data_IF_244138845654
#
_entry.id   IF_244138845654
#
_cell.length_a   1.000
_cell.length_b   1.000
_cell.length_c   1.000
_cell.angle_alpha   90.00
_cell.angle_beta   90.00
_cell.angle_gamma   90.00
#
_symmetry.space_group_name_H-M   'P 1'
#
loop_
_entity.id
_entity.type
_entity.pdbx_description
1 polymer ?
#
# COMPACT_ATOMS: atom_id res chain seq x y z
N UNK A 1 26.10 2.72 -9.20
CA UNK A 1 26.08 2.61 -8.17
C UNK A 1 24.64 3.53 -7.10
N UNK A 2 23.32 3.42 -8.02
CA UNK A 2 22.30 3.99 -7.46
C UNK A 2 21.43 2.92 -6.65
N UNK A 3 21.92 1.92 -7.51
CA UNK A 3 20.89 0.67 -7.58
C UNK A 3 20.90 -0.36 -5.76
N UNK A 4 21.68 0.25 -5.10
CA UNK A 4 21.88 -0.66 -3.79
C UNK A 4 21.36 0.07 -2.85
N UNK A 5 21.53 1.61 -3.29
CA UNK A 5 21.35 2.44 -1.99
C UNK A 5 19.50 2.56 -1.97
N UNK A 6 18.82 2.62 -3.07
CA UNK A 6 17.17 2.63 -2.74
C UNK A 6 16.64 1.39 -2.23
N UNK A 7 17.03 0.10 -2.18
CA UNK A 7 16.87 -0.82 -1.44
C UNK A 7 16.95 -0.80 0.56
N UNK A 8 18.37 -0.29 0.40
CA UNK A 8 19.16 0.06 1.56
C UNK A 8 18.19 1.59 2.90
N UNK A 9 17.36 2.85 1.68
CA UNK A 9 17.00 3.64 2.35
C UNK A 9 15.65 3.03 2.70
N UNK A 10 14.58 2.51 2.20
CA UNK A 10 13.70 1.74 1.69
C UNK A 10 13.73 0.56 3.36
N UNK A 11 14.83 -0.37 3.26
CA UNK A 11 14.90 -1.37 4.63
C UNK A 11 15.48 -0.61 5.82
N UNK A 12 16.10 0.70 5.48
CA UNK A 12 16.26 1.49 6.92
C UNK A 12 15.05 1.61 7.24
N UNK A 13 14.04 2.91 6.52
CA UNK A 13 13.34 3.49 7.09
C UNK A 13 11.59 2.11 7.13
N UNK A 14 11.53 1.32 6.65
CA UNK A 14 11.03 0.13 7.19
C UNK A 14 11.42 -0.82 8.21
N UNK A 15 12.68 -0.44 8.70
CA UNK A 15 13.26 -0.44 9.99
C UNK A 15 13.13 0.36 11.29
N UNK A 16 13.21 1.31 10.58
CA UNK A 16 12.87 2.66 11.52
C UNK A 16 12.22 2.94 12.40
N UNK A 17 10.74 2.39 11.21
CA UNK A 17 9.63 3.46 11.21
C UNK A 17 9.21 2.23 11.78
N UNK A 18 9.56 0.84 11.76
CA UNK A 18 9.21 -0.23 11.34
C UNK A 18 9.35 -1.34 12.09
N UNK A 19 10.51 -0.87 13.56
CA UNK A 19 10.67 -2.39 14.69
C UNK A 19 9.24 -2.99 14.98
N UNK A 20 9.26 -4.24 14.85
CA UNK A 20 8.27 -4.90 14.71
C UNK A 20 8.48 -5.51 16.30
N UNK A 21 7.46 -4.70 17.09
CA UNK A 21 7.56 -5.87 18.10
C UNK A 21 8.12 -7.01 18.31
N UNK A 22 9.11 -7.26 18.83
CA UNK A 22 9.63 -8.83 18.76
C UNK A 22 8.53 -10.09 18.79
N UNK A 23 7.49 -9.73 19.10
CA UNK A 23 6.13 -10.72 19.29
C UNK A 23 5.76 -10.87 18.22
N UNK A 24 5.10 -10.18 17.26
CA UNK A 24 4.46 -10.12 16.17
C UNK A 24 5.56 -11.07 14.44
N UNK A 25 4.34 -12.11 13.75
CA UNK A 25 4.88 -12.87 12.90
C UNK A 25 5.51 -11.39 11.21
N UNK A 26 5.55 -12.17 11.04
CA UNK A 26 5.92 -11.59 9.74
C UNK A 26 4.56 -11.28 8.87
N UNK A 27 3.97 -11.94 8.61
CA UNK A 27 2.43 -12.01 8.31
C UNK A 27 1.96 -10.66 8.99
N UNK A 28 1.23 -11.05 10.29
CA UNK A 28 0.58 -9.91 11.03
C UNK A 28 1.33 -8.44 10.88
N UNK A 29 2.97 -8.62 10.48
CA UNK A 29 3.38 -7.10 10.88
C UNK A 29 3.14 -6.61 9.43
N UNK A 30 3.23 -7.31 8.33
CA UNK A 30 2.91 -6.69 7.02
C UNK A 30 1.27 -6.57 7.11
N UNK A 31 0.18 -6.90 7.11
CA UNK A 31 -1.06 -6.51 7.55
C UNK A 31 -0.97 -5.30 8.78
N UNK A 32 -0.17 -5.06 9.55
CA UNK A 32 -0.22 -3.55 10.67
C UNK A 32 0.07 -2.88 9.60
N UNK A 33 1.02 -2.65 9.21
CA UNK A 33 1.92 -2.11 8.06
C UNK A 33 1.08 -1.46 7.03
N UNK A 34 0.15 -2.74 6.60
CA UNK A 34 -0.54 -1.77 5.12
C UNK A 34 -1.97 -1.20 5.73
N UNK A 35 -2.48 -1.37 6.99
CA UNK A 35 -3.47 -0.77 8.12
C UNK A 35 -2.52 0.81 8.32
N UNK A 36 -1.39 0.99 8.55
CA UNK A 36 -1.05 2.00 9.50
C UNK A 36 -0.36 3.12 8.10
N UNK A 37 -0.06 2.69 6.72
CA UNK A 37 0.65 3.31 5.71
C UNK A 37 -0.49 4.34 5.25
N UNK A 38 -1.34 4.10 5.04
CA UNK A 38 -2.34 5.21 4.80
C UNK A 38 -2.35 6.57 5.52
N UNK A 39 -3.10 6.27 7.32
CA UNK A 39 -2.37 7.12 7.74
C UNK A 39 -1.59 8.22 7.72
N UNK A 40 0.02 7.81 7.59
CA UNK A 40 1.09 7.94 7.55
C UNK A 40 1.06 9.06 6.43
N UNK A 41 0.57 8.54 5.77
CA UNK A 41 0.56 9.56 4.34
C UNK A 41 -0.70 10.03 4.07
N UNK A 42 -1.55 10.72 4.59
CA UNK A 42 -2.84 10.78 4.60
C UNK A 42 -3.38 11.51 3.14
N UNK A 43 -4.53 11.05 2.26
CA UNK A 43 -5.22 12.21 1.39
C UNK A 43 -5.99 13.15 1.94
N UNK A 44 -5.96 13.84 0.92
CA UNK A 44 -7.44 15.26 1.57
C UNK A 44 -8.70 14.62 0.80
N UNK A 45 -8.79 13.15 -0.57
CA UNK A 45 -10.49 12.39 -0.39
C UNK A 45 -10.48 11.86 0.98
N UNK A 46 -11.31 11.89 1.36
CA UNK A 46 -11.80 10.98 2.70
C UNK A 46 -12.21 9.63 1.84
N UNK A 47 -12.45 8.49 2.57
CA UNK A 47 -12.58 7.23 2.03
C UNK A 47 -14.12 7.40 1.71
N UNK A 48 -14.29 6.33 0.86
CA UNK A 48 -15.85 5.88 0.60
C UNK A 48 -16.73 5.77 2.16
N UNK A 49 -17.54 6.12 2.56
CA UNK A 49 -18.49 5.52 3.69
C UNK A 49 -18.67 4.28 4.26
N UNK A 50 -18.90 3.38 2.95
CA UNK A 50 -18.92 1.70 2.69
C UNK A 50 -17.54 1.24 3.40
N UNK A 51 -16.62 2.06 2.84
CA UNK A 51 -15.46 1.41 2.71
C UNK A 51 -14.52 1.23 4.22
N UNK A 52 -15.15 2.20 5.09
CA UNK A 52 -14.52 2.31 6.77
C UNK A 52 -13.51 2.93 6.69
N UNK A 53 -12.21 2.71 6.41
CA UNK A 53 -10.53 3.08 6.53
C UNK A 53 -10.23 2.72 5.43
N UNK A 54 -9.13 3.82 4.90
CA UNK A 54 -8.62 3.80 3.95
C UNK A 54 -7.84 2.81 3.22
N UNK A 55 -7.38 2.25 4.30
CA UNK A 55 -6.07 0.10 4.27
C UNK A 55 -6.95 -0.50 3.38
N UNK A 56 -8.43 -0.66 3.49
CA UNK A 56 -8.89 -1.60 2.92
C UNK A 56 -9.37 -0.99 1.50
N UNK A 57 -8.76 -0.14 0.76
CA UNK A 57 -8.56 0.33 -0.24
C UNK A 57 -7.44 -0.54 -1.12
N UNK A 58 -6.56 -0.93 -0.33
CA UNK A 58 -5.46 -1.51 -1.03
C UNK A 58 -5.28 -3.02 -0.22
N UNK A 59 -5.79 -3.50 1.24
CA UNK A 59 -6.00 -5.24 1.10
C UNK A 59 -7.27 -5.27 2.59
N UNK A 60 -7.61 -6.49 1.84
CA UNK A 60 -8.53 -7.04 2.76
C UNK A 60 -8.06 -8.04 3.18
N UNK A 61 -8.14 -8.71 4.46
CA UNK A 61 -8.28 -10.24 5.41
C UNK A 61 -9.21 -10.47 5.17
N UNK A 62 -9.40 -11.49 4.90
CA UNK A 62 -10.95 -12.51 4.81
C UNK A 62 -11.09 -12.54 5.72
N UNK A 63 -12.40 -12.78 6.23
CA UNK A 63 -13.02 -13.79 7.82
C UNK A 63 -12.85 -15.08 6.90
N UNK A 64 -12.93 -16.11 8.12
CA UNK A 64 -12.90 -17.26 7.99
C UNK A 64 -14.55 -17.84 7.11
N UNK A 65 -15.64 -17.13 7.19
CA UNK A 65 -16.96 -17.78 6.73
C UNK A 65 -17.10 -16.49 5.67
N UNK A 66 -16.30 -15.80 5.23
CA UNK A 66 -16.32 -14.39 4.14
C UNK A 66 -16.24 -15.24 2.77
N UNK A 67 -17.02 -14.76 1.91
CA UNK A 67 -16.53 -15.32 0.32
C UNK A 67 -15.95 -14.72 -0.39
N UNK A 68 -15.03 -14.23 -1.36
CA UNK A 68 -13.85 -13.84 -1.97
C UNK A 68 -14.72 -12.78 -2.78
N UNK A 69 -15.41 -13.73 -3.46
CA UNK A 69 -16.53 -12.81 -4.87
C UNK A 69 -17.38 -12.42 -3.77
N UNK A 70 -18.25 -12.85 -3.29
CA UNK A 70 -19.23 -11.94 -2.34
C UNK A 70 -18.57 -10.86 -2.01
N UNK A 71 -17.88 -10.36 -1.34
CA UNK A 71 -16.91 -9.41 -0.90
C UNK A 71 -16.86 -8.38 -1.92
N UNK A 72 -16.00 -9.18 -3.24
CA UNK A 72 -15.23 -8.25 -4.15
C UNK A 72 -16.95 -7.50 -4.99
N UNK A 73 -18.04 -8.07 -5.44
CA UNK A 73 -18.84 -8.06 -5.34
C UNK A 73 -19.71 -6.44 -5.43
N UNK A 74 -19.66 -7.08 -3.40
CA UNK A 74 -20.24 -5.84 -2.80
C UNK A 74 -18.96 -4.39 -2.09
N UNK A 75 -17.95 -4.57 -2.60
CA UNK A 75 -16.78 -3.68 -2.45
C UNK A 75 -17.38 -2.57 -3.17
N UNK A 76 -17.15 -1.28 -2.71
CA UNK A 76 -17.38 0.03 -3.64
C UNK A 76 -16.65 0.42 -4.12
N UNK A 77 -15.27 -0.15 -4.53
CA UNK A 77 -14.06 0.48 -5.52
C UNK A 77 -13.91 -0.79 -6.22
N UNK A 78 -13.58 -0.36 -7.38
CA UNK A 78 -13.43 -1.14 -8.40
C UNK A 78 -11.94 -1.55 -9.04
N UNK A 79 -11.07 -0.56 -7.92
CA UNK A 79 -9.55 -0.86 -7.66
C UNK A 79 -9.05 -1.82 -7.63
N UNK A 80 -7.77 -1.86 -7.61
CA UNK A 80 -6.82 -3.18 -7.90
C UNK A 80 -6.64 -3.54 -5.96
N UNK A 81 -7.04 -4.38 -5.83
CA UNK A 81 -6.96 -4.94 -4.00
C UNK A 81 -6.14 -6.56 -3.73
N UNK A 82 -5.25 -6.23 -2.94
CA UNK A 82 -4.58 -7.52 -2.48
C UNK A 82 -6.00 -8.19 -1.26
N UNK A 83 -6.28 -9.30 -1.49
CA UNK A 83 -6.86 -10.22 -0.34
C UNK A 83 -5.85 -11.00 0.00
N UNK A 84 -6.03 -11.17 1.40
CA UNK A 84 -5.23 -12.67 2.32
C UNK A 84 -6.40 -13.75 2.79
N UNK A 85 -6.36 -14.27 2.73
CA UNK A 85 -7.16 -15.61 2.90
C UNK A 85 -6.53 -16.50 4.33
N UNK A 86 -5.40 -16.20 4.69
CA UNK A 86 -4.82 -16.11 5.95
C UNK A 86 -3.74 -17.61 5.61
N UNK A 87 -4.16 -18.39 4.10
CA UNK A 87 -2.60 -18.78 3.29
C UNK A 87 -2.29 -18.35 2.25
N UNK A 88 -2.79 -17.68 1.37
CA UNK A 88 -2.74 -17.38 0.41
C UNK A 88 -2.84 -15.21 0.27
N UNK A 89 -2.49 -15.04 -0.90
CA UNK A 89 -2.33 -13.65 -1.37
C UNK A 89 -2.72 -13.75 -2.92
N UNK A 90 -3.83 -12.99 -2.70
CA UNK A 90 -4.61 -12.61 -4.20
C UNK A 90 -4.61 -11.35 -4.77
N UNK A 91 -3.98 -10.78 -5.58
CA UNK A 91 -4.39 -9.61 -6.25
C UNK A 91 -5.53 -9.65 -7.25
N UNK A 92 -6.62 -8.81 -6.98
CA UNK A 92 -8.12 -8.90 -7.58
C UNK A 92 -8.25 -7.83 -8.74
N UNK A 93 -8.57 -7.60 -9.22
CA UNK A 93 -8.63 -6.17 -10.10
C UNK A 93 -10.77 -6.26 -10.59
N UNK A 94 -11.40 -5.52 -9.98
CA UNK A 94 -12.89 -5.45 -9.92
C UNK A 94 -13.21 -7.05 -9.04
N UNK A 95 -13.95 -8.14 -10.18
CA UNK A 95 -14.18 -8.92 -8.95
C UNK A 95 -13.15 -10.58 -9.78
N UNK A 96 -12.61 -10.73 -10.86
CA UNK A 96 -11.49 -10.84 -11.28
C UNK A 96 -9.87 -10.72 -10.36
N UNK A 97 -9.62 -12.42 -9.89
CA UNK A 97 -8.39 -12.59 -9.71
C UNK A 97 -7.40 -12.35 -10.67
N UNK A 98 -6.42 -12.30 -10.78
CA UNK A 98 -5.47 -11.41 -11.80
C UNK A 98 -3.79 -12.39 -11.19
N UNK A 99 -3.69 -12.67 -10.10
CA UNK A 99 -2.58 -13.36 -9.51
C UNK A 99 -2.57 -13.88 -7.83
N UNK A 100 -2.06 -15.09 -7.65
CA UNK A 100 -2.31 -15.51 -6.71
C UNK A 100 -0.60 -16.03 -6.02
N UNK A 101 -0.26 -15.29 -4.85
CA UNK A 101 1.24 -15.68 -4.31
C UNK A 101 1.28 -16.38 -3.05
N UNK A 102 1.97 -17.00 -2.25
CA UNK A 102 2.88 -17.01 -0.85
C UNK A 102 2.39 -15.97 0.29
N UNK A 103 1.75 -16.43 1.18
CA UNK A 103 1.71 -15.46 2.24
C UNK A 103 2.63 -14.61 2.97
N UNK A 104 4.02 -15.49 2.32
CA UNK A 104 5.69 -15.22 3.12
C UNK A 104 6.16 -13.77 2.65
N UNK A 105 5.43 -13.49 1.08
CA UNK A 105 5.63 -12.59 0.16
C UNK A 105 4.58 -11.25 0.19
N UNK A 106 3.42 -11.47 1.51
CA UNK A 106 2.67 -10.51 1.73
C UNK A 106 3.36 -9.22 1.29
N UNK A 107 4.55 -8.68 2.44
CA UNK A 107 4.92 -7.74 2.54
C UNK A 107 5.63 -6.68 1.26
N UNK A 108 5.45 -7.67 0.01
CA UNK A 108 5.93 -7.30 -1.14
C UNK A 108 4.54 -6.89 -1.87
N UNK A 109 2.96 -7.43 -1.72
CA UNK A 109 1.60 -7.33 -1.94
C UNK A 109 1.67 -5.70 -2.41
N UNK A 110 2.43 -4.64 -2.06
CA UNK A 110 2.04 -2.74 -2.49
C UNK A 110 2.85 -2.90 -3.53
N UNK A 111 4.10 -3.32 -3.88
CA UNK A 111 4.60 -3.73 -5.14
C UNK A 111 3.81 -4.08 -6.44
N UNK A 112 2.98 -5.25 -6.23
CA UNK A 112 2.48 -6.00 -7.38
C UNK A 112 1.15 -5.26 -7.29
N UNK A 113 0.42 -4.20 -6.28
CA UNK A 113 -0.33 -3.39 -6.35
C UNK A 113 -0.14 -2.40 -7.09
N UNK A 114 0.92 -2.15 -7.07
CA UNK A 114 1.94 -0.53 -8.08
C UNK A 114 2.00 -1.04 -9.20
N UNK A 115 2.55 -2.80 -9.56
CA UNK A 115 2.74 -2.90 -11.01
C UNK A 115 1.20 -2.92 -11.54
N UNK A 116 0.48 -3.87 -11.40
CA UNK A 116 -1.31 -3.51 -11.60
C UNK A 116 -1.88 -1.99 -12.31
N UNK A 117 -1.52 -0.86 -10.98
CA UNK A 117 -1.77 0.64 -12.15
C UNK A 117 -0.90 0.66 -13.21
N UNK A 118 0.07 0.79 -13.10
CA UNK A 118 1.07 0.70 -13.88
C UNK A 118 0.91 -0.02 -15.32
N UNK A 119 1.03 -1.00 -15.27
CA UNK A 119 0.45 -2.21 -16.27
C UNK A 119 -0.44 -2.22 -17.50
N UNK A 120 -1.80 -1.32 -16.32
CA UNK A 120 -3.10 -1.22 -16.72
C UNK A 120 -3.62 -0.03 -17.06
N UNK A 121 -2.86 0.40 -16.62
CA UNK A 121 -2.94 2.50 -16.91
C UNK A 121 -4.62 2.18 -15.82
N UNK A 122 -4.70 1.69 -14.78
CA UNK A 122 -5.80 1.91 -14.10
C UNK A 122 -5.75 3.39 -12.74
N UNK A 123 -6.77 4.00 -12.57
CA UNK A 123 -7.00 5.34 -11.85
C UNK A 123 -6.95 4.46 -10.67
N UNK A 124 -6.02 5.46 -9.51
CA UNK A 124 -5.48 5.30 -7.94
C UNK A 124 -6.82 5.34 -7.40
N UNK A 125 -7.28 5.30 -6.67
CA UNK A 125 -7.77 5.67 -5.54
C UNK A 125 -7.60 6.73 -4.61
N UNK A 126 -8.62 7.95 -5.12
CA UNK A 126 -8.28 9.08 -4.52
C UNK A 126 -8.01 9.32 -2.96
N UNK A 127 -8.65 8.03 -1.75
CA UNK A 127 -8.25 8.41 -0.46
C UNK A 127 -7.16 8.05 -0.24
N UNK A 128 -6.27 7.01 -1.28
CA UNK A 128 -4.64 6.41 -0.73
C UNK A 128 -3.50 7.13 -1.80
N UNK A 129 -4.49 7.95 -2.43
CA UNK A 129 -3.47 8.50 -3.69
C UNK A 129 -1.95 9.58 -2.91
N UNK A 130 -2.02 9.72 -2.10
CA UNK A 130 -0.23 10.46 -1.05
C UNK A 130 0.59 9.16 -1.14
N UNK A 131 -0.13 8.02 -0.34
CA UNK A 131 0.74 7.01 -0.03
C UNK A 131 0.98 6.23 -1.24
N UNK A 132 0.32 6.20 -2.28
CA UNK A 132 0.54 5.44 -3.92
C UNK A 132 1.30 6.84 -4.58
N UNK A 133 1.49 7.94 -4.28
CA UNK A 133 2.45 8.92 -5.26
C UNK A 133 3.58 8.81 -4.24
N UNK A 134 3.72 8.67 -3.36
CA UNK A 134 5.13 8.24 -2.13
C UNK A 134 5.80 7.48 -2.54
N UNK A 135 4.94 5.97 -2.83
CA UNK A 135 5.75 4.87 -3.24
C UNK A 135 5.99 5.31 -4.63
N UNK A 136 5.42 5.23 -5.81
CA UNK A 136 5.98 6.05 -6.65
C UNK A 136 7.36 7.11 -6.61
N UNK A 137 7.59 7.55 -6.13
CA UNK A 137 8.52 8.74 -6.22
C UNK A 137 9.66 8.35 -5.62
N UNK A 138 9.61 7.46 -4.11
CA UNK A 138 10.43 7.50 -2.82
C UNK A 138 10.89 5.77 -3.32
N UNK A 139 10.29 4.66 -3.35
CA UNK A 139 10.77 3.44 -3.44
C UNK A 139 10.86 3.09 -5.35
N UNK A 140 9.79 3.58 -6.35
CA UNK A 140 10.26 3.42 -7.68
C UNK A 140 11.17 3.80 -8.34
N UNK A 141 11.44 5.06 -7.71
CA UNK A 141 12.36 6.40 -8.26
C UNK A 141 11.84 6.72 -9.48
N UNK A 142 10.47 6.77 -9.19
CA UNK A 142 9.73 7.26 -11.23
C UNK A 142 9.10 8.66 -10.33
N UNK A 143 9.13 9.68 -12.02
CA UNK A 143 8.99 11.10 -11.87
C UNK A 143 7.46 10.55 -11.31
N UNK A 144 7.09 11.97 -10.62
CA UNK A 144 5.83 12.31 -10.30
C UNK A 144 5.20 13.21 -11.46
N UNK A 145 3.92 12.70 -11.72
CA UNK A 145 3.24 13.41 -12.43
C UNK A 145 2.70 14.75 -11.52
N UNK A 146 2.56 15.88 -12.50
CA UNK A 146 2.28 17.36 -12.15
C UNK A 146 0.57 17.20 -11.12
N UNK A 147 0.33 16.86 -11.70
CA UNK A 147 -1.29 16.45 -11.47
C UNK A 147 -1.54 15.64 -10.30
N UNK A 148 -0.26 14.73 -9.41
CA UNK A 148 -0.50 14.07 -8.73
C UNK A 148 0.66 14.80 -7.24
N UNK A 149 1.24 16.31 -7.79
CA UNK A 149 1.86 17.32 -6.97
C UNK A 149 1.08 17.98 -6.11
N UNK A 150 0.49 17.03 -5.22
CA UNK A 150 -0.82 17.83 -4.25
C UNK A 150 0.17 18.19 -3.49
N UNK A 151 -1.14 19.74 -2.42
CA UNK A 151 -0.44 20.44 -1.36
C UNK A 151 -0.56 19.12 -0.27
N UNK A 152 -1.24 17.85 -0.42
CA UNK A 152 -0.82 16.41 0.44
C UNK A 152 0.37 16.19 0.45
N UNK A 153 0.83 15.84 -0.72
CA UNK A 153 1.77 15.14 -1.30
C UNK A 153 3.26 15.89 -0.76
N UNK A 154 3.37 16.84 -1.33
CA UNK A 154 4.42 17.84 -1.07
C UNK A 154 4.53 18.36 0.94
N UNK A 155 3.46 18.48 1.28
CA UNK A 155 3.33 18.08 3.30
C UNK A 155 3.91 16.59 3.42
N UNK A 156 3.71 15.52 3.26
CA UNK A 156 3.83 14.60 3.25
C UNK A 156 5.16 14.18 3.27
N UNK A 157 5.91 14.87 2.02
CA UNK A 157 7.53 14.65 1.63
C UNK A 157 8.05 15.82 2.26
N UNK A 158 7.48 16.79 2.80
CA UNK A 158 8.17 17.49 3.81
C UNK A 158 8.30 16.82 5.23
N UNK A 159 7.39 16.06 6.09
CA UNK A 159 7.41 15.54 6.78
C UNK A 159 8.04 14.06 6.73
N UNK A 160 7.82 13.82 5.98
CA UNK A 160 9.36 12.33 5.71
C UNK A 160 10.53 12.71 5.53
N UNK A 161 10.90 14.00 4.70
CA UNK A 161 12.11 14.32 4.56
C UNK A 161 12.70 14.72 6.03
N UNK A 162 11.57 15.37 6.92
CA UNK A 162 12.73 15.58 8.29
C UNK A 162 12.29 14.24 8.80
N UNK A 163 11.33 13.08 9.12
CA UNK A 163 11.71 11.84 9.30
C UNK A 163 13.04 11.37 9.23
N UNK A 164 13.41 11.51 7.98
CA UNK A 164 14.53 11.29 7.24
C UNK A 164 15.91 11.78 7.85
N UNK A 165 15.46 13.06 7.76
CA UNK A 165 16.61 14.15 7.85
C UNK A 165 17.00 14.53 9.48
N UNK A 166 17.41 12.97 10.37
CA UNK A 166 18.06 13.53 11.84
C UNK A 166 18.83 12.34 12.02
N UNK A 167 19.29 11.35 10.74
CA UNK A 167 20.51 10.69 10.98
C UNK A 167 21.84 11.58 10.23
N UNK A 168 22.30 12.35 10.80
CA UNK A 168 24.06 12.54 10.39
C UNK A 168 24.74 12.11 12.18
#
# INVERSE_FOLDING_TARGET
MGRLLCQGALYAVWKKVMKPPMTLDRVEYAIALFRALPTLFPSQTAPPKKLGHASVALLHVLQQSEDPTIYLQKRSLSSPVLLFDGSNCHITIGTSPVTTFAKEDLSEGLLYLMGYYYTFHLTYPKCVATLLSVIQTEILEDCIHKRDTTASYKKAMAEWKDFIGKER
#
